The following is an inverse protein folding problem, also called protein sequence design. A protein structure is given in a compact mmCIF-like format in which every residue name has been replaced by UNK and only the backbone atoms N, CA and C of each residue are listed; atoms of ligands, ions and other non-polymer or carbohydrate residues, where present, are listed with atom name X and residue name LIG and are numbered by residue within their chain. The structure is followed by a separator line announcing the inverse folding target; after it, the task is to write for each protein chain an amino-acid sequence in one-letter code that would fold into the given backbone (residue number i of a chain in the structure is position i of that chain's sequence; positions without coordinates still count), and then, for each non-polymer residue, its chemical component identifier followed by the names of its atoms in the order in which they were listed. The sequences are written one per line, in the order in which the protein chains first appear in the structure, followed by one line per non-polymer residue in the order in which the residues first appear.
data_IF_959247349454
#
_entry.id   IF_959247349454
#
_cell.length_a   1.000
_cell.length_b   1.000
_cell.length_c   1.000
_cell.angle_alpha   90.00
_cell.angle_beta   90.00
_cell.angle_gamma   90.00
#
_symmetry.space_group_name_H-M   'P 1'
#
loop_
_entity.id
_entity.type
_entity.pdbx_description
1 polymer ?
#
# COMPACT_ATOMS: atom_id res chain seq x y z
N UNK A 1 12.33 64.77 -8.22
CA UNK A 1 11.72 63.96 -8.12
C UNK A 1 10.93 62.54 -7.20
N UNK A 2 11.18 62.75 -5.76
CA UNK A 2 9.96 62.97 -4.77
C UNK A 2 8.71 62.83 -4.80
N UNK A 3 8.09 63.77 -5.14
CA UNK A 3 6.59 64.05 -5.56
C UNK A 3 6.04 63.26 -6.44
N UNK A 4 6.38 63.21 -7.69
CA UNK A 4 5.75 61.85 -8.03
C UNK A 4 6.04 60.35 -7.91
N UNK A 5 7.05 59.79 -7.54
CA UNK A 5 6.98 58.89 -6.13
C UNK A 5 5.98 58.27 -5.38
N UNK A 6 5.50 59.38 -4.30
CA UNK A 6 5.02 59.92 -3.46
C UNK A 6 2.94 59.95 -4.16
N UNK A 7 3.23 60.54 -5.33
CA UNK A 7 1.78 60.91 -6.21
C UNK A 7 1.83 59.43 -6.55
N UNK A 8 2.73 58.21 -7.41
CA UNK A 8 2.69 57.04 -8.04
C UNK A 8 1.93 56.01 -6.60
N UNK A 9 2.80 55.96 -5.24
CA UNK A 9 2.61 55.37 -4.41
C UNK A 9 1.28 55.68 -4.04
N UNK A 10 0.62 56.73 -3.92
CA UNK A 10 -0.73 57.04 -3.23
C UNK A 10 -1.91 56.60 -4.67
N UNK A 11 -1.88 55.98 -5.33
CA UNK A 11 -2.78 55.35 -6.83
C UNK A 11 -2.52 54.16 -6.39
N UNK A 12 -3.60 53.65 -5.44
CA UNK A 12 -4.06 52.47 -5.78
C UNK A 12 -3.89 51.56 -6.54
N UNK A 13 -3.04 51.47 -7.70
CA UNK A 13 -3.48 50.99 -8.50
C UNK A 13 -3.31 49.30 -8.54
N UNK A 14 -4.93 48.67 -8.31
CA UNK A 14 -4.69 47.39 -8.27
C UNK A 14 -4.37 46.96 -9.52
N UNK A 15 -3.14 46.05 -9.82
CA UNK A 15 -2.88 45.13 -10.95
C UNK A 15 -4.02 44.74 -11.64
N UNK A 16 -4.65 45.49 -12.41
CA UNK A 16 -5.50 44.34 -13.81
C UNK A 16 -5.83 42.86 -12.96
N UNK A 17 -6.77 42.46 -13.22
CA UNK A 17 -6.73 40.45 -12.83
C UNK A 17 -6.17 39.95 -14.28
N UNK A 18 -4.51 39.17 -13.84
CA UNK A 18 -4.08 38.94 -14.54
C UNK A 18 -5.07 37.55 -15.44
N UNK A 19 -5.54 38.00 -16.97
CA UNK A 19 -6.46 37.13 -17.20
C UNK A 19 -5.63 35.88 -17.68
N UNK A 20 -6.64 34.64 -16.28
CA UNK A 20 -6.37 33.17 -16.64
C UNK A 20 -6.42 32.61 -17.87
N UNK A 21 -5.56 32.34 -18.82
CA UNK A 21 -6.18 31.26 -20.46
C UNK A 21 -6.97 30.46 -19.61
N UNK A 22 -7.89 30.27 -20.05
CA UNK A 22 -9.03 29.31 -20.55
C UNK A 22 -8.64 28.25 -21.38
N UNK A 23 -8.65 27.04 -21.51
CA UNK A 23 -8.70 25.93 -22.45
C UNK A 23 -10.44 25.54 -22.79
N UNK A 24 -10.53 25.26 -23.92
CA UNK A 24 -11.51 24.52 -24.24
C UNK A 24 -11.83 23.31 -24.54
N UNK A 25 -12.39 22.14 -24.14
CA UNK A 25 -13.15 20.66 -24.23
C UNK A 25 -13.42 21.14 -25.34
N UNK A 26 -12.89 19.81 -26.34
CA UNK A 26 -12.69 19.59 -27.64
C UNK A 26 -13.58 18.08 -28.00
N UNK A 27 -13.00 16.62 -26.77
CA UNK A 27 -13.83 15.46 -27.04
C UNK A 27 -13.96 15.01 -26.05
N UNK A 28 -14.11 14.07 -25.74
CA UNK A 28 -14.47 12.86 -24.64
C UNK A 28 -14.13 11.31 -25.31
N UNK A 29 -13.20 10.63 -24.94
CA UNK A 29 -13.17 9.62 -25.23
C UNK A 29 -12.88 8.27 -23.77
N UNK A 30 -14.12 7.73 -23.38
CA UNK A 30 -13.32 6.57 -22.65
C UNK A 30 -13.45 7.22 -21.45
N UNK A 31 -12.39 7.06 -20.74
CA UNK A 31 -12.07 7.94 -19.22
C UNK A 31 -10.90 9.59 -19.73
N UNK A 32 -10.55 9.52 -21.03
CA UNK A 32 -9.75 10.69 -21.38
C UNK A 32 -10.97 11.73 -22.13
N UNK A 33 -10.74 13.44 -21.25
CA UNK A 33 -10.87 14.79 -21.97
C UNK A 33 -9.93 14.98 -23.11
N UNK A 34 -10.03 15.43 -24.37
CA UNK A 34 -9.13 16.34 -24.33
C UNK A 34 -9.30 17.71 -24.59
N UNK A 35 -8.57 18.32 -24.38
CA UNK A 35 -8.52 20.04 -24.35
C UNK A 35 -7.77 20.89 -24.98
N UNK A 36 -7.86 21.94 -25.53
CA UNK A 36 -7.07 22.93 -26.50
C UNK A 36 -7.05 24.00 -25.71
N UNK A 37 -5.96 25.03 -26.17
CA UNK A 37 -5.91 26.57 -25.61
C UNK A 37 -5.45 26.99 -24.34
N UNK A 38 -5.09 26.14 -23.39
CA UNK A 38 -4.12 26.71 -22.42
C UNK A 38 -2.98 25.46 -22.26
N UNK A 39 -1.74 26.17 -21.54
CA UNK A 39 -0.82 26.08 -21.30
C UNK A 39 -1.03 24.96 -19.94
N UNK A 40 -1.05 23.68 -19.98
CA UNK A 40 -1.08 22.67 -18.82
C UNK A 40 0.29 21.94 -18.66
N UNK A 41 0.75 21.14 -17.58
CA UNK A 41 1.83 20.64 -17.45
C UNK A 41 1.52 19.19 -16.76
N UNK A 42 1.89 18.08 -17.45
CA UNK A 42 1.45 16.61 -16.56
C UNK A 42 1.68 16.77 -15.45
N UNK A 43 0.36 16.22 -14.47
CA UNK A 43 0.15 16.14 -13.03
C UNK A 43 -0.58 17.69 -12.66
N UNK A 44 -0.89 18.45 -13.19
CA UNK A 44 -1.56 19.47 -13.21
C UNK A 44 -2.72 19.55 -12.76
N UNK A 45 -3.68 20.24 -11.93
CA UNK A 45 -4.78 19.98 -11.68
C UNK A 45 -5.70 21.04 -12.75
N UNK A 46 -6.55 20.60 -13.18
CA UNK A 46 -7.54 21.50 -13.87
C UNK A 46 -9.09 21.62 -13.59
N UNK A 47 -10.32 22.27 -13.90
CA UNK A 47 -11.43 21.79 -13.97
C UNK A 47 -11.98 22.22 -15.24
N UNK A 48 -13.28 21.53 -15.59
CA UNK A 48 -13.89 21.51 -16.45
C UNK A 48 -15.15 21.55 -16.04
N UNK A 49 -15.86 22.77 -17.15
CA UNK A 49 -17.59 23.22 -16.92
C UNK A 49 -18.36 22.20 -17.46
N UNK A 50 -19.14 21.87 -16.37
CA UNK A 50 -20.57 21.69 -16.63
C UNK A 50 -21.68 21.44 -17.33
N UNK A 51 -22.34 21.46 -18.01
CA UNK A 51 -23.80 21.66 -18.88
C UNK A 51 -24.49 22.98 -17.55
N UNK A 52 -24.66 22.61 -16.27
CA UNK A 52 -25.19 22.78 -14.88
C UNK A 52 -24.55 23.77 -14.80
N UNK A 53 -23.57 24.68 -14.71
CA UNK A 53 -22.57 25.30 -14.62
C UNK A 53 -22.06 24.77 -13.41
N UNK A 54 -21.60 24.05 -12.82
CA UNK A 54 -20.80 23.23 -11.92
C UNK A 54 -19.26 22.62 -12.70
N UNK A 55 -18.47 22.53 -11.77
CA UNK A 55 -17.37 21.91 -12.42
C UNK A 55 -16.90 20.53 -12.08
N UNK A 56 -16.07 19.91 -13.03
CA UNK A 56 -15.35 18.55 -12.37
C UNK A 56 -13.70 18.84 -12.48
N UNK A 57 -13.50 18.59 -11.70
CA UNK A 57 -11.59 18.45 -10.89
C UNK A 57 -11.60 17.31 -11.63
N UNK A 58 -10.30 17.73 -12.54
CA UNK A 58 -9.35 16.99 -13.34
C UNK A 58 -7.93 16.59 -13.30
N UNK A 59 -7.11 15.84 -13.89
CA UNK A 59 -5.66 15.91 -13.85
C UNK A 59 -4.99 15.88 -15.30
N UNK A 60 -4.19 16.43 -15.36
CA UNK A 60 -3.47 16.68 -16.69
C UNK A 60 -2.95 15.25 -16.65
N UNK A 61 -2.80 14.26 -17.70
CA UNK A 61 -2.33 12.73 -17.77
C UNK A 61 -1.15 12.63 -19.08
N UNK A 62 -1.59 13.43 -19.94
CA UNK A 62 -0.43 13.64 -21.09
C UNK A 62 -0.93 15.12 -21.82
N UNK A 63 0.16 15.08 -23.22
CA UNK A 63 -0.53 15.84 -24.10
C UNK A 63 -0.02 15.45 -25.68
N UNK A 64 -0.52 15.53 -26.82
CA UNK A 64 0.03 15.05 -27.66
C UNK A 64 -0.55 16.39 -28.78
N UNK A 65 0.71 17.10 -29.56
CA UNK A 65 0.50 18.33 -30.32
C UNK A 65 0.12 19.48 -29.36
N UNK A 66 -1.01 19.88 -30.17
CA UNK A 66 -1.87 20.90 -29.24
C UNK A 66 -2.87 20.30 -28.25
N UNK A 67 -3.23 18.85 -28.29
CA UNK A 67 -4.14 18.64 -27.72
C UNK A 67 -3.69 18.16 -26.09
N UNK A 68 -4.25 18.12 -25.00
CA UNK A 68 -4.04 17.79 -23.37
C UNK A 68 -5.06 17.23 -23.13
N UNK A 69 -4.14 15.74 -22.89
CA UNK A 69 -5.22 14.96 -22.32
C UNK A 69 -5.68 14.92 -20.84
N UNK A 70 -6.53 15.03 -20.09
CA UNK A 70 -6.92 15.36 -18.72
C UNK A 70 -7.56 13.58 -18.07
N UNK A 71 -7.60 13.86 -17.15
CA UNK A 71 -8.30 12.41 -16.38
C UNK A 71 -8.95 12.86 -15.44
N UNK A 72 -10.44 12.88 -15.28
CA UNK A 72 -11.86 13.38 -14.12
C UNK A 72 -11.56 12.36 -12.61
N UNK A 73 -11.44 12.95 -11.83
CA UNK A 73 -11.34 12.59 -10.44
C UNK A 73 -12.53 11.74 -10.41
N UNK A 74 -13.85 11.90 -10.76
CA UNK A 74 -15.15 11.08 -10.20
C UNK A 74 -15.60 11.31 -12.13
N UNK A 75 -16.76 10.33 -12.09
CA UNK A 75 -17.49 10.09 -13.40
C UNK A 75 -17.55 11.45 -14.35
N UNK A 76 -17.26 11.50 -15.53
CA UNK A 76 -17.86 12.48 -16.41
C UNK A 76 -19.07 12.83 -17.10
N UNK A 77 -20.23 13.23 -16.36
CA UNK A 77 -21.35 13.62 -16.43
C UNK A 77 -21.52 15.17 -16.68
N UNK A 78 -22.35 15.42 -17.79
CA UNK A 78 -22.61 16.60 -17.95
C UNK A 78 -21.86 17.39 -18.96
N UNK A 79 -20.92 16.93 -19.32
CA UNK A 79 -19.69 17.57 -19.80
C UNK A 79 -20.55 18.00 -22.01
N UNK A 80 -20.22 18.81 -21.70
CA UNK A 80 -20.51 19.42 -23.41
C UNK A 80 -19.14 19.79 -24.05
N UNK A 81 -18.93 19.64 -25.75
CA UNK A 81 -18.64 20.42 -26.37
C UNK A 81 -17.77 21.75 -26.24
N UNK A 82 -16.57 22.62 -26.53
CA UNK A 82 -16.45 23.91 -25.95
C UNK A 82 -16.75 23.75 -24.59
N UNK A 83 -16.91 23.53 -23.88
CA UNK A 83 -16.82 23.77 -22.17
C UNK A 83 -15.49 24.09 -21.82
N UNK A 84 -15.73 25.26 -20.86
CA UNK A 84 -14.26 25.49 -20.19
C UNK A 84 -13.34 24.98 -19.51
N UNK A 85 -11.87 24.72 -20.00
CA UNK A 85 -10.96 23.97 -18.41
C UNK A 85 -10.64 25.10 -18.04
N UNK A 86 -10.08 25.27 -16.97
CA UNK A 86 -9.36 25.61 -15.89
C UNK A 86 -8.12 25.24 -15.47
N UNK A 87 -6.64 26.13 -15.69
CA UNK A 87 -5.90 25.68 -14.56
C UNK A 87 -6.79 25.82 -13.05
N UNK A 88 -5.87 24.78 -12.36
CA UNK A 88 -6.02 25.19 -11.06
C UNK A 88 -4.82 25.72 -10.52
N UNK A 89 -4.91 26.85 -9.43
CA UNK A 89 -3.45 27.22 -9.35
C UNK A 89 -3.03 26.81 -7.78
N UNK A 90 -2.76 25.86 -7.96
CA UNK A 90 -2.32 25.39 -6.45
C UNK A 90 -1.74 24.08 -6.74
N UNK A 91 -0.20 24.09 -6.10
CA UNK A 91 0.37 22.80 -5.98
C UNK A 91 -0.70 21.61 -5.41
N UNK A 92 -0.25 20.25 -5.80
CA UNK A 92 -1.36 19.32 -5.55
C UNK A 92 -0.40 18.72 -4.49
N UNK A 93 -0.91 19.48 -3.16
CA UNK A 93 -0.80 19.30 -1.40
C UNK A 93 -1.46 19.57 -1.17
N UNK A 94 -1.66 18.79 0.46
CA UNK A 94 -2.50 19.02 1.25
C UNK A 94 -1.77 19.54 2.46
N UNK A 95 -2.92 20.02 3.15
CA UNK A 95 -2.16 20.17 4.59
C UNK A 95 -2.47 18.72 6.01
N UNK A 96 -1.00 18.56 6.01
CA UNK A 96 -1.01 17.54 7.32
C UNK A 96 -0.60 17.99 8.36
N UNK A 97 -1.60 17.32 9.40
CA UNK A 97 -0.70 17.47 11.09
C UNK A 97 -1.38 16.61 11.95
N UNK A 98 -1.14 16.70 13.37
CA UNK A 98 -1.56 15.72 14.28
C UNK A 98 -3.50 15.26 13.93
N UNK A 99 -3.85 16.50 13.45
CA UNK A 99 -5.70 16.09 13.37
C UNK A 99 -5.93 15.05 12.37
N UNK A 100 -4.75 14.33 11.88
CA UNK A 100 -4.73 13.28 10.89
C UNK A 100 -5.39 11.97 11.32
N UNK A 101 -5.02 11.80 12.69
CA UNK A 101 -4.86 10.85 13.22
C UNK A 101 -6.77 10.18 13.92
N UNK A 102 -6.80 9.00 13.65
CA UNK A 102 -8.27 8.24 13.29
C UNK A 102 -8.92 9.19 12.59
N UNK A 103 -9.00 9.25 11.77
CA UNK A 103 -9.28 10.12 10.00
C UNK A 103 -9.79 9.11 9.01
N UNK A 104 -10.41 9.56 8.10
CA UNK A 104 -10.77 8.55 6.65
C UNK A 104 -10.59 9.80 5.53
N UNK A 105 -9.83 9.84 4.91
CA UNK A 105 -9.55 10.23 3.59
C UNK A 105 -9.51 9.78 2.40
N UNK A 106 -9.95 10.04 1.43
CA UNK A 106 -10.18 10.05 -0.09
C UNK A 106 -8.38 10.05 -0.94
N UNK A 107 -8.00 9.89 -1.75
CA UNK A 107 -6.96 10.08 -2.49
C UNK A 107 -6.80 11.57 -3.06
N UNK A 108 -7.52 12.45 -2.82
CA UNK A 108 -7.39 13.73 -2.76
C UNK A 108 -7.06 14.58 -1.25
N UNK A 109 -6.86 13.26 -0.47
CA UNK A 109 -6.94 14.02 1.35
C UNK A 109 -7.88 14.95 1.73
N UNK A 110 -8.94 14.83 1.26
CA UNK A 110 -10.54 15.16 1.68
C UNK A 110 -11.17 14.15 2.48
N UNK A 111 -11.48 15.01 3.42
CA UNK A 111 -12.11 14.04 4.85
C UNK A 111 -13.68 13.20 4.51
N UNK A 112 -13.40 11.71 4.54
CA UNK A 112 -14.75 11.04 4.39
C UNK A 112 -15.73 10.53 5.61
N UNK A 113 -15.22 11.07 6.81
CA UNK A 113 -15.81 10.51 7.97
C UNK A 113 -16.76 11.07 8.65
N UNK A 114 -17.02 12.45 7.62
CA UNK A 114 -18.05 13.50 7.97
C UNK A 114 -18.27 13.74 9.78
N UNK A 115 -16.31 13.88 9.99
CA UNK A 115 -16.01 14.52 11.27
C UNK A 115 -15.34 15.94 10.69
N UNK A 116 -15.86 16.48 9.83
CA UNK A 116 -15.30 18.20 9.10
C UNK A 116 -13.96 18.24 9.01
N UNK A 117 -13.45 19.08 8.21
CA UNK A 117 -12.59 19.35 7.39
C UNK A 117 -11.39 18.98 8.28
N UNK A 118 -10.32 18.70 7.59
CA UNK A 118 -8.70 18.72 8.49
C UNK A 118 -8.01 19.71 7.73
N UNK A 119 -6.93 19.63 9.07
CA UNK A 119 -6.29 21.22 9.02
C UNK A 119 -4.82 20.57 9.18
N UNK A 120 -3.33 21.14 8.85
CA UNK A 120 -2.31 20.96 9.33
C UNK A 120 -1.14 22.18 9.44
N UNK A 121 -0.21 22.29 10.32
CA UNK A 121 1.31 22.83 10.07
C UNK A 121 1.62 23.12 9.20
N UNK A 122 1.79 21.64 8.07
CA UNK A 122 2.94 21.39 7.31
C UNK A 122 2.27 21.15 5.96
N UNK A 123 2.56 21.85 4.46
CA UNK A 123 2.48 21.20 3.46
C UNK A 123 3.18 20.26 3.15
N UNK A 124 2.08 19.00 2.33
CA UNK A 124 2.79 17.68 2.02
C UNK A 124 2.22 17.44 0.53
N UNK A 125 3.48 17.27 -0.03
CA UNK A 125 3.30 16.77 -1.92
C UNK A 125 2.35 15.18 -1.73
N UNK A 126 1.40 15.24 -2.58
CA UNK A 126 0.59 14.18 -2.88
C UNK A 126 2.01 12.90 -3.40
N UNK A 127 2.71 13.44 -3.89
CA UNK A 127 3.29 12.40 -4.35
C UNK A 127 4.54 12.39 -3.54
N UNK A 128 4.80 10.98 -3.40
CA UNK A 128 6.15 10.25 -2.49
C UNK A 128 7.27 10.70 -2.58
N UNK A 129 7.89 11.61 -1.45
CA UNK A 129 9.66 11.81 -1.83
C UNK A 129 10.07 10.66 -1.73
N UNK A 130 11.62 11.20 -2.62
CA UNK A 130 12.70 10.17 -3.47
C UNK A 130 13.84 10.54 -2.36
N UNK A 131 13.80 9.62 -1.62
CA UNK A 131 14.98 9.33 -1.13
C UNK A 131 16.12 8.50 -1.43
N UNK A 132 17.11 9.56 -1.40
CA UNK A 132 18.81 9.06 -1.33
C UNK A 132 19.04 7.62 -1.13
N UNK A 133 18.92 6.71 -1.63
CA UNK A 133 19.99 5.36 -1.34
C UNK A 133 20.79 5.09 -0.01
N UNK A 134 22.10 6.09 -0.46
CA UNK A 134 22.97 5.98 0.84
C UNK A 134 22.73 6.67 1.87
N UNK A 135 21.48 7.41 1.80
CA UNK A 135 21.42 8.27 3.07
C UNK A 135 20.52 7.29 3.84
N UNK A 136 19.47 6.41 3.16
CA UNK A 136 18.43 5.53 4.05
C UNK A 136 19.17 4.81 4.88
N UNK A 137 18.90 4.75 6.21
CA UNK A 137 19.23 3.81 7.46
C UNK A 137 18.94 2.83 7.28
N UNK A 138 19.93 1.57 7.54
CA UNK A 138 19.83 0.23 7.29
C UNK A 138 18.31 -0.45 8.18
N UNK A 139 18.36 -1.50 7.46
CA UNK A 139 16.60 -2.47 8.72
C UNK A 139 18.20 -3.30 9.56
N UNK A 140 17.82 -2.87 10.72
CA UNK A 140 18.70 -3.59 12.24
C UNK A 140 17.58 -3.91 13.03
N UNK A 141 16.70 -3.46 13.06
CA UNK A 141 15.73 -3.95 14.57
C UNK A 141 14.50 -4.55 13.93
N UNK A 142 14.11 -6.07 14.46
CA UNK A 142 12.55 -6.50 14.58
C UNK A 142 11.63 -5.22 14.64
N UNK A 143 10.52 -5.49 13.29
CA UNK A 143 9.48 -5.37 14.08
C UNK A 143 8.03 -5.92 14.29
N UNK A 144 7.74 -6.25 15.84
CA UNK A 144 6.39 -7.00 16.18
C UNK A 144 5.45 -6.28 15.79
N UNK A 145 4.89 -7.65 15.12
CA UNK A 145 3.77 -7.48 14.54
C UNK A 145 2.56 -8.06 15.29
N UNK A 146 2.88 -8.92 16.23
CA UNK A 146 1.73 -9.48 17.42
C UNK A 146 1.38 -10.74 16.65
N UNK A 147 1.86 -11.73 15.77
CA UNK A 147 1.60 -12.36 14.69
C UNK A 147 2.41 -13.79 15.12
N UNK A 148 2.36 -14.72 15.93
CA UNK A 148 3.62 -15.67 15.72
C UNK A 148 4.38 -16.08 14.83
N UNK A 149 3.42 -17.10 14.25
CA UNK A 149 4.28 -17.12 12.77
C UNK A 149 5.09 -16.80 12.14
N UNK A 150 4.82 -14.71 12.27
CA UNK A 150 5.66 -13.83 11.52
C UNK A 150 6.82 -13.47 12.64
N UNK A 151 6.29 -13.36 13.84
CA UNK A 151 7.20 -13.03 14.42
C UNK A 151 8.33 -13.85 14.74
N UNK A 152 7.86 -15.37 14.88
CA UNK A 152 9.39 -16.37 14.95
C UNK A 152 9.87 -17.26 14.00
N UNK A 153 9.00 -16.65 12.48
CA UNK A 153 9.68 -17.53 11.44
C UNK A 153 9.53 -16.71 9.83
N UNK A 154 9.38 -15.66 10.21
CA UNK A 154 9.08 -14.69 8.95
C UNK A 154 9.85 -13.17 9.68
N UNK A 155 10.17 -13.18 10.45
CA UNK A 155 10.47 -11.56 11.06
C UNK A 155 10.38 -10.94 10.19
N UNK A 156 9.69 -9.68 10.59
CA UNK A 156 9.60 -8.22 9.68
C UNK A 156 10.93 -7.48 10.39
N UNK A 157 11.63 -6.78 9.49
CA UNK A 157 12.45 -5.47 10.19
C UNK A 157 12.06 -4.58 10.05
N UNK A 158 12.25 -3.67 11.16
CA UNK A 158 11.68 -1.86 10.58
C UNK A 158 11.81 -1.52 9.38
N UNK A 159 11.61 -1.09 8.67
CA UNK A 159 11.74 -0.31 7.33
C UNK A 159 11.69 -0.97 6.51
N UNK A 160 11.04 -2.93 6.42
CA UNK A 160 11.32 -3.87 5.30
C UNK A 160 9.70 -3.45 5.09
N UNK A 161 9.99 -3.89 3.63
CA UNK A 161 8.89 -4.07 2.76
C UNK A 161 8.19 -5.47 2.15
N UNK A 162 7.52 -5.67 2.68
CA UNK A 162 6.71 -7.27 2.63
C UNK A 162 5.62 -7.31 1.86
N UNK A 163 5.46 -8.31 0.97
CA UNK A 163 4.44 -8.75 0.15
C UNK A 163 3.26 -9.43 0.62
N UNK A 164 2.54 -9.35 0.77
CA UNK A 164 1.15 -10.81 1.75
C UNK A 164 0.43 -10.74 0.02
N UNK A 165 0.48 -12.18 -0.19
CA UNK A 165 0.60 -13.21 -1.44
C UNK A 165 -0.83 -13.56 -0.80
N UNK A 166 -2.00 -13.24 -1.41
CA UNK A 166 -3.23 -13.85 -0.79
C UNK A 166 -4.26 -14.34 -2.06
N UNK A 167 -5.03 -15.31 -2.03
CA UNK A 167 -6.38 -15.99 -2.74
C UNK A 167 -7.33 -15.00 -2.39
N UNK A 168 -8.36 -15.23 -3.03
CA UNK A 168 -9.66 -15.12 -2.05
C UNK A 168 -10.22 -15.50 -0.89
N UNK A 169 -10.61 -15.22 0.31
CA UNK A 169 -11.07 -15.89 1.38
C UNK A 169 -10.79 -16.59 2.36
N UNK A 170 -9.00 -16.43 2.39
CA UNK A 170 -7.77 -16.98 3.02
C UNK A 170 -7.39 -16.87 4.20
N UNK A 171 -8.21 -15.21 4.74
CA UNK A 171 -8.42 -14.84 6.22
C UNK A 171 -7.47 -13.56 5.77
N UNK A 172 -6.89 -12.85 4.51
CA UNK A 172 -6.21 -11.84 4.50
C UNK A 172 -6.57 -10.95 5.76
N UNK A 173 -7.96 -10.36 4.90
CA UNK A 173 -8.46 -9.12 6.01
C UNK A 173 -8.41 -9.43 7.49
N UNK A 174 -8.54 -10.53 7.76
CA UNK A 174 -8.18 -10.88 9.55
C UNK A 174 -7.29 -10.68 9.94
N UNK A 175 -6.12 -11.17 8.98
CA UNK A 175 -4.70 -11.14 9.61
C UNK A 175 -4.14 -9.58 9.50
N UNK A 176 -4.45 -8.88 8.78
CA UNK A 176 -4.13 -7.15 8.39
C UNK A 176 -4.76 -6.65 9.65
N UNK A 177 -5.75 -7.13 10.28
CA UNK A 177 -6.82 -6.83 11.24
C UNK A 177 -5.81 -6.57 12.36
N UNK A 178 -5.26 -8.23 12.54
CA UNK A 178 -4.52 -8.63 13.63
C UNK A 178 -3.37 -7.84 14.05
N UNK A 179 -2.32 -7.80 12.67
CA UNK A 179 -1.53 -7.27 12.51
C UNK A 179 -1.67 -5.44 12.89
N UNK A 180 -2.50 -5.07 12.67
CA UNK A 180 -2.65 -3.60 13.11
C UNK A 180 -3.15 -3.32 14.22
N UNK A 181 -3.91 -4.08 15.09
CA UNK A 181 -3.86 -4.10 16.17
C UNK A 181 -2.83 -4.25 17.53
N UNK A 182 -2.17 -5.50 17.02
CA UNK A 182 -1.39 -5.71 17.61
C UNK A 182 0.59 -5.00 17.49
N UNK A 183 0.45 -4.31 16.30
CA UNK A 183 1.85 -3.94 16.13
C UNK A 183 2.05 -3.12 16.97
N UNK A 184 3.42 -2.78 17.29
CA UNK A 184 4.31 -1.78 17.64
C UNK A 184 4.49 -0.58 17.44
N UNK A 185 4.00 -0.57 16.32
CA UNK A 185 4.05 0.57 15.53
C UNK A 185 3.59 1.95 15.82
N UNK A 186 4.28 3.19 16.27
CA UNK A 186 3.34 4.54 16.92
C UNK A 186 2.64 4.53 15.88
N UNK A 187 2.54 4.96 14.49
CA UNK A 187 1.80 5.29 13.47
C UNK A 187 1.32 4.23 12.28
N UNK A 188 0.29 4.21 11.90
CA UNK A 188 -0.32 2.86 11.01
C UNK A 188 -1.18 3.67 9.95
N UNK A 189 -0.22 3.56 9.08
CA UNK A 189 -1.39 3.82 7.45
C UNK A 189 -2.11 2.92 6.99
N UNK A 190 -3.10 3.01 6.49
CA UNK A 190 -4.20 1.89 5.58
C UNK A 190 -4.51 2.68 3.94
N UNK A 191 -4.30 1.81 3.31
CA UNK A 191 -4.39 2.52 2.01
C UNK A 191 -5.64 1.12 1.78
N UNK A 192 -6.91 1.38 1.48
CA UNK A 192 -7.85 0.67 1.02
C UNK A 192 -8.29 0.85 -0.50
N UNK A 193 -7.70 0.07 -1.65
CA UNK A 193 -7.62 0.73 -2.70
C UNK A 193 -7.82 -0.61 -3.70
N UNK A 194 -9.17 -0.14 -4.24
CA UNK A 194 -9.80 -0.95 -5.10
C UNK A 194 -10.40 -2.10 -4.64
N UNK A 195 -10.89 -2.06 -3.48
CA UNK A 195 -11.54 -3.18 -2.57
C UNK A 195 -13.08 -2.71 -2.55
N UNK A 196 -14.10 -3.67 -2.34
CA UNK A 196 -15.70 -3.46 -2.87
C UNK A 196 -15.95 -2.29 -1.09
N UNK A 197 -16.36 -1.54 -1.40
CA UNK A 197 -17.30 -0.75 -0.33
C UNK A 197 -17.83 -1.30 1.06
N UNK A 198 -18.45 -2.79 0.80
CA UNK A 198 -18.54 -3.67 2.28
C UNK A 198 -17.54 -3.83 2.83
N UNK A 199 -16.46 -4.38 2.03
CA UNK A 199 -15.28 -4.80 2.69
C UNK A 199 -14.47 -3.43 3.02
N UNK A 200 -14.20 -2.60 2.56
CA UNK A 200 -14.04 -1.30 3.21
C UNK A 200 -14.45 -0.87 4.62
N UNK A 201 -15.83 -1.24 4.79
CA UNK A 201 -16.18 -0.98 5.61
C UNK A 201 -16.07 -1.69 7.22
N UNK A 202 -16.03 -3.01 6.65
CA UNK A 202 -15.78 -4.51 7.67
C UNK A 202 -14.34 -4.06 7.84
N UNK A 203 -13.57 -3.76 7.38
CA UNK A 203 -12.08 -3.46 7.56
C UNK A 203 -11.77 -2.23 8.82
N UNK A 204 -12.33 -1.26 8.70
CA UNK A 204 -12.54 -0.50 9.28
C UNK A 204 -13.05 -0.62 11.02
N UNK A 205 -14.68 -1.49 10.97
CA UNK A 205 -15.38 -1.37 11.51
C UNK A 205 -15.10 -2.64 12.69
N UNK A 206 -14.43 -3.91 12.02
CA UNK A 206 -14.51 -5.25 12.76
C UNK A 206 -12.29 -5.22 12.30
N UNK A 207 -11.69 -5.27 11.77
CA UNK A 207 -10.56 -5.57 11.90
C UNK A 207 -9.54 -4.51 12.29
N UNK A 208 -9.84 -3.33 12.11
CA UNK A 208 -9.35 -1.98 12.40
C UNK A 208 -9.87 -2.03 13.73
N UNK A 209 -10.77 -1.23 14.29
CA UNK A 209 -11.09 -0.89 15.35
C UNK A 209 -11.58 0.20 15.75
N UNK A 210 -11.97 0.47 16.74
CA UNK A 210 -12.09 2.20 17.55
C UNK A 210 -10.69 2.08 17.80
N UNK A 211 -9.91 1.58 18.96
CA UNK A 211 -8.66 1.53 19.34
C UNK A 211 -7.45 1.65 18.16
N UNK A 212 -7.39 0.41 17.34
CA UNK A 212 -6.97 0.64 15.95
C UNK A 212 -6.74 2.01 15.18
N UNK A 213 -8.09 2.55 14.70
CA UNK A 213 -8.51 3.60 14.39
C UNK A 213 -7.91 4.84 14.96
N UNK A 214 -7.86 4.88 16.36
CA UNK A 214 -7.18 5.69 17.11
C UNK A 214 -5.73 6.37 16.58
N UNK A 215 -4.65 5.12 16.38
CA UNK A 215 -3.40 5.61 15.75
C UNK A 215 -3.32 5.26 14.22
N UNK A 216 -4.43 5.69 13.66
CA UNK A 216 -4.47 5.10 12.12
C UNK A 216 -4.62 6.40 11.50
N UNK A 217 -4.47 6.43 10.56
CA UNK A 217 -4.81 7.45 9.08
C UNK A 217 -4.97 6.45 8.02
N UNK A 218 -6.62 6.41 7.55
CA UNK A 218 -7.27 5.21 6.50
C UNK A 218 -7.33 6.43 5.52
N UNK A 219 -6.46 5.53 4.29
CA UNK A 219 -7.01 6.46 2.79
C UNK A 219 -7.65 5.90 1.54
N UNK A 220 -8.82 5.68 1.43
CA UNK A 220 -10.00 4.86 0.99
C UNK A 220 -10.16 5.64 -0.34
N UNK A 221 -9.70 4.77 -1.45
CA UNK A 221 -10.11 4.85 -2.57
C UNK A 221 -11.10 3.11 -3.16
N UNK A 222 -12.06 2.84 -3.16
CA UNK A 222 -13.08 1.83 -3.74
C UNK A 222 -12.94 1.05 -4.71
N UNK A 223 -13.66 0.28 -5.54
CA UNK A 223 -13.24 -0.31 -6.86
C UNK A 223 -14.22 1.11 -7.58
N UNK A 224 -15.09 1.26 -7.50
CA UNK A 224 -15.73 1.90 -7.88
C UNK A 224 -15.42 3.64 -8.36
N UNK A 225 -14.23 3.75 -7.58
CA UNK A 225 -13.26 5.09 -7.91
C UNK A 225 -12.80 5.04 -9.40
N UNK A 226 -12.46 6.55 -9.49
CA UNK A 226 -12.04 6.28 -10.97
C UNK A 226 -10.46 5.69 -10.79
N UNK A 227 -9.70 5.32 -12.04
CA UNK A 227 -8.51 4.62 -11.79
C UNK A 227 -7.01 5.51 -11.46
N UNK A 228 -7.52 7.22 -12.07
CA UNK A 228 -6.36 8.00 -11.27
C UNK A 228 -6.46 8.43 -9.71
N UNK A 229 -7.84 7.76 -9.45
CA UNK A 229 -8.40 8.45 -7.62
C UNK A 229 -7.49 6.89 -7.10
N UNK A 230 -7.57 5.84 -7.45
CA UNK A 230 -6.81 4.95 -6.74
C UNK A 230 -5.13 4.92 -6.96
N UNK A 231 -4.50 5.48 -7.96
CA UNK A 231 -3.51 5.70 -8.09
C UNK A 231 -3.26 6.74 -6.99
N UNK A 232 -4.12 7.89 -7.06
CA UNK A 232 -3.43 8.80 -5.94
C UNK A 232 -3.72 8.67 -4.55
N UNK A 233 -4.78 7.87 -4.09
CA UNK A 233 -4.70 7.12 -3.40
C UNK A 233 -3.59 6.42 -2.65
N UNK A 234 -2.90 5.42 -3.57
CA UNK A 234 -2.01 4.59 -2.95
C UNK A 234 -0.39 5.60 -2.46
N UNK A 235 0.05 6.88 -3.76
CA UNK A 235 0.68 7.72 -3.72
C UNK A 235 0.56 8.62 -2.51
N UNK A 236 -0.75 9.02 -1.97
CA UNK A 236 -1.39 9.71 -0.99
C UNK A 236 -0.79 8.77 0.32
N UNK A 237 -0.79 7.70 0.17
CA UNK A 237 -0.47 6.68 1.57
C UNK A 237 1.02 6.68 1.95
N UNK A 238 1.85 7.01 0.99
CA UNK A 238 2.97 6.49 0.87
C UNK A 238 3.69 8.37 1.41
N UNK A 239 2.75 8.82 0.89
CA UNK A 239 3.50 10.71 1.47
C UNK A 239 3.09 10.60 2.59
N UNK A 240 2.27 9.91 3.27
CA UNK A 240 1.62 10.28 4.34
C UNK A 240 2.66 9.24 5.93
N UNK A 241 2.43 8.58 5.43
CA UNK A 241 3.42 7.68 5.93
C UNK A 241 4.60 7.97 6.04
N UNK A 242 5.29 8.67 4.90
CA UNK A 242 6.91 9.09 4.64
C UNK A 242 6.69 10.20 5.70
N UNK A 243 5.53 11.40 5.95
CA UNK A 243 5.55 12.43 6.89
C UNK A 243 5.69 12.33 8.15
N UNK A 244 5.28 10.99 8.83
CA UNK A 244 5.36 10.40 9.99
C UNK A 244 6.55 9.72 10.26
N UNK A 245 7.24 9.40 9.46
CA UNK A 245 8.62 8.75 9.46
C UNK A 245 9.15 9.63 9.54
N UNK A 246 9.79 10.49 9.03
CA UNK A 246 10.48 12.38 8.52
C UNK A 246 10.62 12.60 10.01
N UNK A 247 9.20 12.23 10.74
CA UNK A 247 9.03 13.01 11.84
C UNK A 247 9.94 11.94 13.20
N UNK A 248 10.28 10.91 13.05
CA UNK A 248 11.17 10.27 13.69
C UNK A 248 10.16 8.90 14.28
N UNK A 249 9.32 8.59 13.57
CA UNK A 249 8.21 8.22 14.04
C UNK A 249 8.48 6.48 13.37
N UNK A 250 7.90 5.25 13.68
CA UNK A 250 8.19 3.81 13.27
C UNK A 250 6.49 3.85 12.96
N UNK A 251 6.63 3.65 11.52
CA UNK A 251 5.58 3.47 10.42
C UNK A 251 4.80 2.44 9.83
N UNK A 252 3.93 1.90 10.11
CA UNK A 252 3.46 0.63 9.32
C UNK A 252 2.40 1.27 8.17
N UNK A 253 3.06 0.81 7.30
CA UNK A 253 1.79 1.14 5.79
C UNK A 253 1.41 -0.30 6.02
N UNK A 254 0.19 0.00 5.75
CA UNK A 254 -0.61 -1.05 5.42
C UNK A 254 -0.94 -0.96 3.87
N UNK A 255 -1.09 -1.51 2.52
CA UNK A 255 -1.50 -1.11 1.33
C UNK A 255 -2.42 -1.98 1.05
N UNK A 256 -3.27 -2.19 1.12
CA UNK A 256 -4.61 -3.54 0.41
C UNK A 256 -5.11 -2.90 -0.77
N UNK A 257 -4.87 -2.95 -1.90
CA UNK A 257 -3.79 -3.99 -2.36
C UNK A 257 -2.70 -3.15 -3.71
N UNK A 258 -1.80 -3.91 -3.46
CA UNK A 258 -0.84 -2.93 -4.73
C UNK A 258 -1.30 -3.76 -6.10
N UNK A 259 -2.18 -4.93 -6.10
CA UNK A 259 -2.37 -5.10 -7.62
C UNK A 259 -3.55 -4.17 -8.01
N UNK A 260 -4.27 -3.58 -6.99
CA UNK A 260 -5.24 -3.08 -7.65
C UNK A 260 -4.84 -1.26 -8.18
N UNK A 261 -3.55 -1.18 -7.80
CA UNK A 261 -2.83 -0.05 -8.11
C UNK A 261 -2.39 -0.45 -9.09
N UNK A 262 -1.53 -1.79 -9.77
CA UNK A 262 -1.20 -1.92 -10.37
C UNK A 262 -2.03 -2.06 -12.04
N UNK A 263 -3.43 -2.45 -11.70
CA UNK A 263 -4.73 -2.49 -12.84
C UNK A 263 -5.31 -0.96 -12.94
N UNK A 264 -4.68 0.04 -11.85
CA UNK A 264 -5.37 1.31 -12.33
C UNK A 264 -4.66 2.18 -13.40
N UNK A 265 -2.76 1.56 -12.83
CA UNK A 265 -2.05 2.35 -13.69
C UNK A 265 -2.43 1.76 -15.26
N UNK A 266 -2.52 0.29 -15.13
CA UNK A 266 -2.96 -0.20 -16.62
C UNK A 266 -4.03 0.76 -17.39
N UNK A 267 -4.98 1.08 -16.45
CA UNK A 267 -6.44 1.50 -16.87
C UNK A 267 -5.56 2.94 -17.86
N UNK A 268 -4.82 3.91 -17.23
CA UNK A 268 -4.50 5.05 -16.97
C UNK A 268 -3.71 4.93 -18.31
N UNK A 269 -2.71 4.00 -18.29
CA UNK A 269 -1.55 3.74 -19.83
C UNK A 269 -2.39 3.52 -20.84
N UNK A 270 -3.69 2.26 -20.46
CA UNK A 270 -4.12 2.35 -21.81
C UNK A 270 -5.09 2.82 -22.67
N UNK A 271 -5.64 4.18 -21.45
CA UNK A 271 -6.18 4.89 -22.11
C UNK A 271 -5.52 6.42 -22.90
N UNK A 272 -4.35 6.28 -22.44
CA UNK A 272 -3.40 6.98 -23.08
C UNK A 272 -2.79 6.33 -24.60
N UNK A 273 -3.07 5.55 -25.37
CA UNK A 273 -2.91 4.43 -25.63
C UNK A 273 -1.35 3.78 -25.76
N UNK A 274 -1.31 3.84 -24.77
CA UNK A 274 0.28 3.10 -24.14
C UNK A 274 -0.05 1.37 -24.77
N UNK A 275 0.66 0.65 -25.56
CA UNK A 275 0.59 -0.48 -25.96
C UNK A 275 0.18 -1.48 -24.76
N UNK A 276 -0.46 -2.54 -25.15
CA UNK A 276 -0.31 -3.68 -23.74
C UNK A 276 0.60 -4.36 -24.35
N UNK A 277 1.86 -5.10 -23.14
CA UNK A 277 2.77 -5.93 -23.09
C UNK A 277 2.11 -6.96 -22.50
N UNK A 278 3.56 -7.47 -21.53
CA UNK A 278 2.51 -8.68 -20.56
C UNK A 278 1.17 -9.19 -20.01
N UNK A 279 0.31 -9.72 -20.41
CA UNK A 279 -0.83 -10.16 -19.73
C UNK A 279 -1.83 -8.88 -20.19
N UNK A 280 -1.68 -8.10 -21.07
CA UNK A 280 -2.56 -6.77 -20.96
C UNK A 280 -1.81 -5.61 -20.35
N UNK A 281 -0.42 -5.90 -19.59
CA UNK A 281 -0.41 -4.59 -18.87
C UNK A 281 0.88 -3.79 -19.60
N UNK A 282 0.86 -2.48 -19.70
CA UNK A 282 1.87 -1.49 -20.37
C UNK A 282 2.81 -1.84 -19.60
N UNK A 283 3.98 -1.53 -20.40
CA UNK A 283 5.61 -1.94 -19.41
C UNK A 283 5.35 -0.34 -18.53
N UNK A 284 4.91 0.73 -18.80
CA UNK A 284 5.14 1.92 -17.67
C UNK A 284 4.45 1.35 -16.09
N UNK A 285 3.73 0.53 -16.67
CA UNK A 285 3.49 -0.13 -14.98
C UNK A 285 4.46 -0.60 -14.20
N UNK A 286 5.15 -1.68 -14.48
CA UNK A 286 6.63 -2.58 -14.43
C UNK A 286 7.25 -0.90 -13.95
N UNK A 287 7.56 -0.76 -14.63
CA UNK A 287 8.43 1.04 -13.88
C UNK A 287 7.86 1.68 -12.94
N UNK A 288 6.73 2.23 -12.81
CA UNK A 288 6.32 2.86 -11.83
C UNK A 288 5.76 1.50 -10.04
N UNK A 289 5.67 0.53 -10.14
CA UNK A 289 5.56 -0.15 -8.65
C UNK A 289 7.14 -0.19 -8.33
N UNK A 290 7.93 -0.43 -9.25
CA UNK A 290 9.11 -0.11 -7.86
C UNK A 290 9.44 1.24 -7.49
N UNK A 291 9.10 2.32 -8.02
CA UNK A 291 9.20 3.61 -7.50
C UNK A 291 8.54 3.95 -6.49
N UNK A 292 7.32 3.80 -6.26
CA UNK A 292 5.86 3.57 -5.33
C UNK A 292 6.50 2.65 -4.16
N UNK A 293 7.58 1.39 -4.19
CA UNK A 293 7.25 0.53 -3.21
C UNK A 293 8.72 1.03 -2.82
N UNK A 294 10.02 1.87 -3.13
CA UNK A 294 11.05 2.21 -2.93
C UNK A 294 10.96 3.74 -2.31
N UNK A 295 10.04 4.11 -2.03
CA UNK A 295 9.27 5.74 -1.53
C UNK A 295 9.28 4.81 0.06
N UNK A 296 8.89 3.56 0.43
CA UNK A 296 8.98 2.93 1.74
C UNK A 296 10.75 2.65 2.24
N UNK A 297 10.63 2.64 3.39
CA UNK A 297 12.14 1.83 4.20
C UNK A 297 12.11 2.87 5.11
N UNK A 298 13.49 2.73 5.79
CA UNK A 298 13.52 3.83 6.42
C UNK A 298 14.37 5.34 6.48
N UNK A 299 13.62 6.26 7.10
CA UNK A 299 14.22 7.65 6.87
C UNK A 299 15.62 7.87 7.27
N UNK A 300 15.91 8.86 6.49
CA UNK A 300 17.74 9.47 6.41
C UNK A 300 18.47 9.87 7.91
N UNK A 301 19.34 8.94 8.26
CA UNK A 301 20.18 8.58 9.66
C UNK A 301 19.68 7.92 10.86
N UNK A 302 19.49 8.94 11.55
CA UNK A 302 18.05 8.60 13.01
C UNK A 302 17.16 8.64 13.12
N UNK A 303 16.40 9.01 11.71
CA UNK A 303 15.27 9.56 11.84
C UNK A 303 14.06 7.66 11.46
N UNK A 304 13.01 8.40 11.46
CA UNK A 304 12.17 6.32 12.04
C UNK A 304 12.07 5.95 10.92
N UNK A 305 11.06 4.63 10.83
CA UNK A 305 11.14 3.43 10.20
C UNK A 305 9.74 4.18 8.92
N UNK A 306 9.54 3.53 8.03
CA UNK A 306 8.16 2.92 6.96
C UNK A 306 8.46 1.44 6.84
N UNK A 307 8.04 0.74 7.76
CA UNK A 307 7.36 -0.51 7.53
C UNK A 307 6.32 -0.69 6.49
N UNK A 308 6.22 -1.78 4.99
CA UNK A 308 5.06 -1.90 4.52
C UNK A 308 4.64 -3.04 3.78
N UNK A 309 4.10 -3.48 4.06
CA UNK A 309 2.54 -4.40 3.95
C UNK A 309 2.20 -3.89 3.07
N UNK A 310 2.54 -4.61 1.69
CA UNK A 310 1.65 -4.66 0.13
C UNK A 310 1.03 -6.22 0.18
N UNK A 311 -0.68 -6.15 0.21
CA UNK A 311 -1.53 -7.21 -0.34
C UNK A 311 -1.11 -7.32 -1.87
N UNK A 312 -1.13 -8.58 -2.38
CA UNK A 312 -0.78 -8.75 -3.74
C UNK A 312 -1.97 -10.29 -3.98
N UNK A 313 -2.56 -9.67 -4.78
CA UNK A 313 -3.72 -10.65 -4.99
C UNK A 313 -3.46 -11.88 -6.05
N UNK A 314 -3.23 -13.08 -6.07
CA UNK A 314 -3.33 -13.52 -7.20
C UNK A 314 -4.69 -14.23 -7.56
N UNK A 315 -5.08 -13.88 -8.97
CA UNK A 315 -6.27 -14.67 -9.42
C UNK A 315 -6.27 -15.70 -9.76
N UNK A 316 -7.26 -16.79 -9.31
CA UNK A 316 -7.09 -18.01 -9.31
C UNK A 316 -5.72 -18.68 -8.65
N UNK A 317 -5.39 -18.05 -7.90
CA UNK A 317 -3.88 -18.73 -6.89
C UNK A 317 -2.71 -18.77 -7.73
N UNK A 318 -2.98 -17.89 -9.11
CA UNK A 318 -1.94 -17.86 -10.62
C UNK A 318 -0.51 -17.13 -9.70
N UNK A 319 0.27 -17.80 -9.41
CA UNK A 319 1.58 -17.83 -8.56
C UNK A 319 2.75 -16.97 -9.93
N UNK A 320 1.87 -17.15 -11.32
CA UNK A 320 2.79 -16.94 -12.71
C UNK A 320 1.98 -15.22 -13.25
N UNK A 321 1.33 -14.99 -12.29
CA UNK A 321 1.00 -13.42 -12.48
C UNK A 321 1.98 -12.54 -12.56
N UNK A 322 1.95 -11.87 -13.82
CA UNK A 322 3.34 -10.36 -14.07
C UNK A 322 3.00 -9.51 -12.66
N UNK A 323 2.38 -9.42 -12.18
CA UNK A 323 2.05 -8.40 -10.75
C UNK A 323 2.95 -9.12 -9.67
N UNK A 324 2.29 -10.44 -9.31
CA UNK A 324 3.04 -11.19 -8.24
C UNK A 324 4.10 -10.97 -8.71
N UNK A 325 4.46 -11.73 -9.82
CA UNK A 325 6.05 -11.73 -9.77
C UNK A 325 7.07 -10.43 -9.77
N UNK A 326 6.79 -9.25 -10.20
CA UNK A 326 6.89 -8.42 -10.21
C UNK A 326 7.26 -7.97 -8.86
N UNK A 327 6.21 -7.86 -8.11
CA UNK A 327 6.33 -7.62 -6.67
C UNK A 327 7.34 -8.45 -5.74
N UNK A 328 7.56 -10.06 -6.08
CA UNK A 328 8.32 -10.74 -6.20
C UNK A 328 10.05 -10.17 -6.02
N UNK A 329 10.05 -9.77 -7.44
CA UNK A 329 11.22 -9.21 -6.90
C UNK A 329 11.81 -7.78 -6.69
N UNK A 330 10.80 -6.96 -6.49
CA UNK A 330 11.04 -5.25 -6.39
C UNK A 330 11.13 -5.80 -4.22
N UNK A 331 10.12 -6.35 -3.52
CA UNK A 331 9.78 -6.76 -2.62
C UNK A 331 11.02 -7.43 -1.32
N UNK A 332 11.25 -7.17 -0.04
CA UNK A 332 12.40 -7.48 0.73
C UNK A 332 12.09 -8.85 1.36
N UNK A 333 10.52 -9.74 0.85
CA UNK A 333 10.11 -10.75 1.05
C UNK A 333 8.68 -10.91 0.74
N UNK A 334 7.98 -12.04 1.09
CA UNK A 334 6.69 -12.07 1.25
C UNK A 334 6.22 -13.35 2.04
N UNK A 335 5.03 -12.97 2.50
CA UNK A 335 4.39 -14.44 3.44
C UNK A 335 2.68 -14.62 2.24
N UNK A 336 3.09 -15.70 2.33
CA UNK A 336 1.98 -16.82 1.30
C UNK A 336 1.01 -16.69 2.56
N UNK A 337 -0.65 -16.71 1.81
CA UNK A 337 -1.56 -17.26 2.51
C UNK A 337 -2.33 -18.21 1.04
N UNK A 338 -2.95 -19.30 1.93
CA UNK A 338 -2.60 -20.40 1.50
C UNK A 338 -4.61 -20.76 1.47
N UNK A 339 -4.77 -21.24 0.65
CA UNK A 339 -6.49 -22.12 0.56
C UNK A 339 -6.64 -23.55 1.42
N UNK A 340 -5.52 -24.32 1.01
CA UNK A 340 -5.23 -25.58 1.48
C UNK A 340 -5.24 -25.27 3.28
N UNK A 341 -4.55 -24.53 3.76
CA UNK A 341 -4.77 -24.13 5.86
C UNK A 341 -5.83 -23.78 6.00
N UNK A 342 -6.61 -22.49 4.54
CA UNK A 342 -7.93 -22.41 5.62
C UNK A 342 -8.95 -23.25 5.24
N UNK A 343 -8.94 -23.98 4.51
CA UNK A 343 -9.63 -25.20 4.57
C UNK A 343 -9.35 -26.43 5.69
N UNK A 344 -8.27 -26.48 6.05
CA UNK A 344 -8.28 -27.36 7.07
C UNK A 344 -8.25 -26.75 8.85
N UNK A 345 -8.54 -25.17 8.36
CA UNK A 345 -8.97 -24.62 9.64
C UNK A 345 -7.81 -24.18 10.14
N UNK A 346 -7.02 -24.48 10.08
CA UNK A 346 -5.76 -23.19 10.27
C UNK A 346 -5.03 -22.29 10.28
N UNK A 347 -5.20 -21.41 11.52
CA UNK A 347 -5.20 -19.65 10.99
C UNK A 347 -4.52 -19.30 11.96
N UNK A 348 -3.65 -18.03 11.08
CA UNK A 348 -3.24 -17.52 10.33
C UNK A 348 -3.26 -18.36 9.50
N UNK A 349 -3.66 -18.10 8.03
CA UNK A 349 -2.90 -19.64 7.10
C UNK A 349 -1.64 -19.42 6.39
N UNK A 350 -0.98 -18.96 7.17
CA UNK A 350 0.81 -18.72 6.72
C UNK A 350 1.30 -19.96 6.30
N UNK A 351 1.53 -19.91 5.03
CA UNK A 351 2.31 -20.86 4.30
C UNK A 351 4.02 -20.47 4.90
N UNK A 352 4.71 -20.75 5.83
CA UNK A 352 5.61 -20.38 6.44
C UNK A 352 7.53 -21.04 5.12
N UNK A 353 6.49 -22.70 4.33
CA UNK A 353 7.46 -23.00 3.70
C UNK A 353 7.51 -22.00 2.28
N UNK A 354 6.44 -21.60 1.43
CA UNK A 354 6.48 -20.82 0.62
C UNK A 354 6.85 -19.13 1.02
N UNK A 355 6.94 -18.56 2.23
CA UNK A 355 6.97 -17.75 2.60
C UNK A 355 8.48 -16.94 2.76
N UNK A 356 9.07 -16.43 2.44
CA UNK A 356 10.45 -15.65 3.15
C UNK A 356 10.36 -14.34 3.19
N UNK A 357 11.63 -13.91 4.38
CA UNK A 357 11.34 -12.64 4.86
C UNK A 357 13.47 -12.41 4.45
N UNK A 358 13.84 -11.52 3.51
CA UNK A 358 15.29 -11.63 3.14
C UNK A 358 15.92 -10.80 4.75
N UNK A 359 15.18 -9.63 5.41
CA UNK A 359 15.70 -9.33 6.26
C UNK A 359 16.05 -9.90 8.00
N UNK A 360 15.27 -11.06 7.85
CA UNK A 360 15.49 -12.02 8.91
C UNK A 360 16.78 -11.80 9.67
N UNK A 361 17.50 -12.55 9.03
CA UNK A 361 18.73 -13.04 9.11
C UNK A 361 19.82 -11.79 9.77
N UNK A 362 19.42 -10.15 9.83
CA UNK A 362 20.20 -9.47 9.94
C UNK A 362 19.58 -9.00 10.96
N UNK A 363 18.33 -9.15 11.51
CA UNK A 363 17.44 -8.28 12.44
C UNK A 363 17.18 -8.96 13.60
N UNK A 364 17.58 -10.41 13.51
CA UNK A 364 17.04 -11.47 14.66
C UNK A 364 18.93 -12.09 14.82
N UNK A 365 18.97 -13.19 16.22
CA UNK A 365 19.84 -13.79 16.86
C UNK A 365 20.06 -15.09 15.90
N UNK A 366 21.53 -15.06 16.07
CA UNK A 366 21.65 -16.61 14.83
C UNK A 366 21.11 -17.74 15.38
N UNK A 367 20.58 -17.90 16.98
CA UNK A 367 20.27 -18.99 17.60
C UNK A 367 18.37 -18.93 16.84
N UNK A 368 18.11 -17.72 17.20
CA UNK A 368 16.29 -17.49 16.11
C UNK A 368 16.56 -18.46 14.83
N UNK A 369 17.31 -17.27 14.13
CA UNK A 369 17.77 -17.91 12.42
C UNK A 369 17.95 -19.17 12.55
N UNK A 370 18.24 -20.13 13.57
CA UNK A 370 19.21 -21.46 13.21
C UNK A 370 17.92 -22.36 13.91
N UNK A 371 16.85 -22.06 14.88
CA UNK A 371 15.68 -22.54 15.22
C UNK A 371 14.58 -22.26 14.19
N UNK A 372 14.53 -21.22 13.32
CA UNK A 372 13.36 -21.55 12.23
C UNK A 372 13.46 -22.09 11.08
N UNK A 373 15.28 -22.45 10.51
CA UNK A 373 15.77 -23.08 9.56
C UNK A 373 15.24 -24.78 10.30
N UNK A 374 15.33 -25.15 11.63
CA UNK A 374 15.49 -26.26 11.87
C UNK A 374 13.80 -26.80 11.67
N UNK A 375 12.91 -25.89 12.09
CA UNK A 375 11.22 -25.38 12.23
C UNK A 375 11.08 -26.01 10.56
N UNK A 376 11.48 -25.33 9.48
CA UNK A 376 11.29 -25.10 8.26
C UNK A 376 11.80 -26.53 7.74
N UNK A 377 12.88 -27.13 8.03
CA UNK A 377 13.48 -28.32 7.67
C UNK A 377 12.23 -29.61 8.22
N UNK A 378 12.00 -29.24 9.55
CA UNK A 378 10.56 -30.76 9.77
C UNK A 378 9.32 -30.42 9.06
N UNK A 379 8.67 -29.37 8.90
CA UNK A 379 8.13 -28.95 8.03
C UNK A 379 7.86 -29.35 6.69
N UNK A 380 9.05 -29.46 6.03
CA UNK A 380 9.38 -29.63 4.50
C UNK A 380 9.79 -31.74 4.63
N UNK A 381 10.37 -31.84 5.47
CA UNK A 381 10.40 -33.64 5.95
C UNK A 381 9.18 -34.01 6.14
N UNK A 382 8.25 -33.60 7.06
CA UNK A 382 6.86 -34.40 7.00
C UNK A 382 5.85 -34.06 5.85
N UNK A 383 6.35 -32.98 5.05
CA UNK A 383 5.10 -32.95 3.70
C UNK A 383 5.90 -33.91 3.04
N UNK A 384 7.33 -34.81 2.66
CA UNK A 384 6.97 -35.78 2.06
C UNK A 384 6.66 -36.91 2.74
N UNK A 385 6.86 -36.89 3.38
CA UNK A 385 5.65 -38.66 3.80
C UNK A 385 3.91 -38.33 4.22
N UNK A 386 3.76 -36.95 4.09
CA UNK A 386 2.28 -37.05 4.80
C UNK A 386 1.55 -37.38 4.37
N UNK A 387 1.42 -38.04 2.54
CA UNK A 387 0.18 -38.54 1.86
C UNK A 387 0.81 -40.50 1.96
N UNK A 388 1.99 -40.24 2.30
CA UNK A 388 2.28 -42.04 3.04
C UNK A 388 1.26 -42.54 4.13
N UNK A 389 1.38 -41.89 4.83
CA UNK A 389 0.99 -42.05 6.61
C UNK A 389 -0.02 -42.48 6.53
N UNK A 390 -1.49 -42.25 5.58
CA UNK A 390 -2.82 -42.54 5.53
C UNK A 390 -2.94 -44.22 5.07
N UNK A 391 -1.78 -43.90 3.60
CA UNK A 391 -1.46 -45.39 3.14
C UNK A 391 -1.10 -46.54 3.53
N UNK A 392 -0.41 -46.25 4.96
CA UNK A 392 0.27 -47.38 6.02
C UNK A 392 1.76 -47.83 5.15
N UNK A 393 2.11 -47.07 4.16
CA UNK A 393 3.20 -46.91 3.10
C UNK A 393 4.40 -46.16 4.07
N UNK A 394 4.46 -45.56 4.98
CA UNK A 394 5.51 -44.95 6.23
C UNK A 394 5.87 -46.13 7.07
N UNK A 395 7.00 -46.30 7.43
CA UNK A 395 7.67 -47.16 8.17
C UNK A 395 8.09 -46.21 9.02
N UNK A 396 7.67 -46.33 10.39
CA UNK A 396 8.99 -45.63 11.65
C UNK A 396 10.08 -46.59 11.75
N UNK A 397 11.15 -45.46 11.91
CA UNK A 397 12.38 -46.19 12.54
C UNK A 397 13.53 -46.47 10.94
N UNK A 398 12.69 -46.10 10.14
CA UNK A 398 13.15 -45.81 8.94
C UNK A 398 14.63 -44.71 8.27
N UNK A 399 14.17 -43.66 9.00
CA UNK A 399 14.64 -42.77 9.22
C UNK A 399 14.23 -41.94 10.55
N UNK A 400 15.45 -41.81 11.77
CA UNK A 400 15.12 -41.20 12.62
C UNK A 400 14.76 -39.48 12.80
N UNK A 401 15.23 -38.85 11.69
CA UNK A 401 15.12 -37.24 11.45
C UNK A 401 13.43 -37.13 10.43
N UNK A 402 12.63 -37.32 9.76
CA UNK A 402 11.49 -38.00 9.65
C UNK A 402 10.70 -38.86 10.57
N UNK A 403 11.06 -39.84 11.44
CA UNK A 403 10.30 -40.06 12.76
C UNK A 403 9.76 -38.20 13.41
N UNK A 404 11.33 -37.93 13.95
CA UNK A 404 11.01 -37.21 14.51
C UNK A 404 10.48 -35.67 13.94
N UNK A 405 10.27 -35.23 12.70
CA UNK A 405 9.67 -34.59 11.97
C UNK A 405 7.63 -34.80 11.84
N UNK A 406 7.81 -36.18 12.11
CA UNK A 406 6.39 -36.80 12.29
C UNK A 406 5.69 -36.66 13.53
N UNK A 407 6.60 -36.88 14.41
CA UNK A 407 5.96 -36.36 15.50
C UNK A 407 6.06 -35.17 16.36
N UNK A 408 6.45 -33.98 15.85
CA UNK A 408 6.85 -32.82 15.77
C UNK A 408 5.45 -32.03 15.54
N UNK A 409 4.85 -32.23 14.07
CA UNK A 409 4.25 -31.79 13.34
C UNK A 409 3.07 -31.23 14.00
N UNK A 410 2.00 -31.88 14.82
CA UNK A 410 1.16 -31.54 15.71
C UNK A 410 1.39 -30.18 16.63
N UNK A 411 2.31 -30.60 16.86
CA UNK A 411 2.95 -28.97 17.62
C UNK A 411 3.39 -27.75 17.08
N UNK A 412 3.69 -28.28 16.07
CA UNK A 412 3.98 -27.08 14.70
C UNK A 412 2.80 -26.41 14.63
N UNK A 413 1.70 -27.28 14.26
CA UNK A 413 0.77 -26.84 13.90
C UNK A 413 -0.02 -26.06 14.59
N UNK A 414 -0.33 -26.46 15.78
CA UNK A 414 -0.87 -25.96 17.17
C UNK A 414 0.30 -24.58 17.52
N UNK A 415 1.66 -24.60 17.69
CA UNK A 415 2.41 -23.41 17.71
C UNK A 415 2.07 -22.66 16.38
N UNK A 416 2.00 -22.72 15.03
CA UNK A 416 1.77 -21.65 14.07
C UNK A 416 0.27 -21.25 14.21
N UNK A 417 -0.81 -21.90 14.81
CA UNK A 417 -2.23 -21.22 15.02
C UNK A 417 -2.14 -20.41 16.03
N UNK A 418 -2.98 -19.07 15.44
CA UNK A 418 -3.65 -18.30 16.64
C UNK A 418 -4.90 -17.70 16.71
N UNK A 419 -5.30 -16.96 17.50
CA UNK A 419 -6.48 -17.03 17.54
C UNK A 419 -6.39 -15.27 17.18
N UNK A 420 -7.27 -14.53 16.89
CA UNK A 420 -7.53 -13.62 16.23
C UNK A 420 -7.39 -12.80 17.57
N UNK A 421 -7.42 -12.59 18.39
CA UNK A 421 -7.49 -11.83 19.90
C UNK A 421 -6.26 -12.40 20.50
N UNK A 422 -5.68 -13.60 20.37
CA UNK A 422 -4.46 -14.08 20.76
C UNK A 422 -3.41 -13.00 20.64
N UNK A 423 -2.71 -12.22 21.39
CA UNK A 423 -1.53 -11.34 21.80
C UNK A 423 -0.42 -12.23 21.31
N UNK A 424 0.62 -12.26 20.48
CA UNK A 424 2.03 -13.00 20.67
C UNK A 424 3.06 -12.12 20.25
N UNK A 425 3.50 -11.67 21.39
CA UNK A 425 4.65 -10.85 21.45
C UNK A 425 5.98 -11.39 20.67
N UNK A 426 7.11 -10.71 20.39
CA UNK A 426 8.05 -10.94 19.48
C UNK A 426 8.79 -11.78 20.24
N UNK A 427 9.26 -11.63 21.67
CA UNK A 427 10.20 -12.46 22.58
C UNK A 427 9.66 -13.62 22.93
N UNK A 428 8.15 -13.73 23.58
CA UNK A 428 7.43 -15.32 23.64
C UNK A 428 7.76 -15.99 22.68
N UNK A 429 7.40 -15.37 21.20
CA UNK A 429 7.12 -16.30 19.94
C UNK A 429 8.52 -16.75 19.46
N UNK A 430 9.42 -16.26 19.70
CA UNK A 430 11.10 -16.58 19.69
C UNK A 430 11.22 -17.81 20.56
N UNK A 431 10.78 -17.49 21.84
CA UNK A 431 11.19 -18.39 23.12
C UNK A 431 10.47 -19.45 22.97
N UNK A 432 9.26 -20.02 22.95
CA UNK A 432 8.55 -20.88 21.97
C UNK A 432 9.45 -21.70 21.27
N UNK A 433 9.62 -21.07 20.34
CA UNK A 433 10.33 -21.58 18.96
C UNK A 433 11.59 -22.09 18.91
N UNK A 434 12.39 -21.39 20.31
CA UNK A 434 13.45 -21.89 20.38
C UNK A 434 13.39 -23.24 21.03
N UNK A 435 12.49 -23.06 21.93
CA UNK A 435 11.89 -24.37 23.11
C UNK A 435 11.66 -25.08 22.40
N UNK A 436 10.78 -25.33 21.14
CA UNK A 436 10.51 -26.90 20.51
C UNK A 436 11.77 -26.66 19.45
N UNK A 437 12.51 -26.33 19.06
CA UNK A 437 13.54 -26.79 18.11
C UNK A 437 14.92 -27.19 18.98
N UNK A 438 15.14 -27.02 20.24
CA UNK A 438 15.87 -27.31 21.11
C UNK A 438 16.18 -29.19 21.61
#
# INVERSE_FOLDING_TARGET
MSAIADTLRSLDIKAPPVATPTGRLVAVQGLLLESVGCRLHTGQRCRVETVDGSWLDAQVVGFRDKVTYLMPFKQADGLVTGARVLPSTGPSSIQIGPSWMGRMVNGLGEPIDGRGKLGGDRTLSTTPPKVNPLRKAPVEEPLDVGVRAINSMLTIGKGQRVGLMAGSGVGKSVLLGTITRQTVADVIVVGLIGERNREVREFIEKSLGPEGLKRAVVVVAPADESPLMRVMATEMCHSIAAHFRDRGQNVLLLCDSLTRYAMALREVALSLGEPPATRGYPPSVFSNMPQLVESAGNGEGSKGSMSAIYTVLAEGDDQQDPVVDSARAILDGHIVLTRELAERGHYPAIDVSQSISRCMAQVVSPEHTLAARKLKAAIAKHARVRDLIPLGAYQPGADPETDRAVKLHPHIEEFLCQGTREDAPFAPSVDGLKAMMS
#
